data_IF_903532844012
#
_entry.id   IF_903532844012
#
_cell.length_a   1.000
_cell.length_b   1.000
_cell.length_c   1.000
_cell.angle_alpha   90.00
_cell.angle_beta   90.00
_cell.angle_gamma   90.00
#
_symmetry.space_group_name_H-M   'P 1'
#
loop_
_entity.id
_entity.type
_entity.pdbx_description
1 polymer ?
#
# COMPACT_ATOMS: atom_id res chain seq x y z
N UNK A 1 -1.35 7.57 20.31
CA UNK A 1 -0.20 8.54 19.66
C UNK A 1 -0.69 7.90 18.07
N UNK A 2 -0.40 8.98 17.29
CA UNK A 2 -0.89 8.84 15.79
C UNK A 2 -0.18 7.70 15.20
N UNK A 3 0.71 7.80 15.29
CA UNK A 3 1.86 6.35 14.88
C UNK A 3 0.90 5.10 15.20
N UNK A 4 1.12 4.45 15.92
CA UNK A 4 -0.27 3.33 16.74
C UNK A 4 -1.32 3.56 16.03
N UNK A 5 -2.14 4.38 16.10
CA UNK A 5 -3.37 4.35 16.02
C UNK A 5 -3.75 4.47 14.04
N UNK A 6 -2.57 4.98 12.96
CA UNK A 6 -2.12 4.29 11.93
C UNK A 6 -1.74 3.05 11.72
N UNK A 7 -0.91 2.21 12.49
CA UNK A 7 -0.94 1.08 12.20
C UNK A 7 -1.99 0.12 12.77
N UNK A 8 -3.33 0.52 13.92
CA UNK A 8 -3.98 -0.60 14.48
C UNK A 8 -5.27 -0.24 12.73
N UNK A 9 -5.27 0.38 12.44
CA UNK A 9 -6.04 1.06 11.21
C UNK A 9 -5.73 0.22 10.16
N UNK A 10 -4.62 0.03 9.74
CA UNK A 10 -3.61 -0.02 8.95
C UNK A 10 -3.79 -1.97 9.29
N UNK A 11 -3.86 -2.73 10.09
CA UNK A 11 -3.92 -4.10 10.69
C UNK A 11 -5.37 -4.01 10.37
N UNK A 12 -6.39 -3.82 10.70
CA UNK A 12 -7.66 -3.74 10.66
C UNK A 12 -7.83 -3.68 9.32
N UNK A 13 -7.09 -3.14 8.39
CA UNK A 13 -8.05 -3.17 6.84
C UNK A 13 -7.49 -4.35 6.34
N UNK A 14 -5.85 -5.00 6.59
CA UNK A 14 -5.37 -5.69 5.98
C UNK A 14 -6.52 -7.17 6.64
N UNK A 15 -6.86 -6.99 7.92
CA UNK A 15 -7.22 -8.09 8.43
C UNK A 15 -8.77 -8.73 7.66
N UNK A 16 -9.48 -7.72 7.12
CA UNK A 16 -10.37 -7.42 6.28
C UNK A 16 -10.32 -8.04 4.77
N UNK A 17 -9.58 -7.72 4.46
CA UNK A 17 -9.06 -8.40 3.40
C UNK A 17 -8.50 -9.38 3.16
N UNK A 18 -7.53 -10.59 4.39
CA UNK A 18 -7.59 -11.66 5.02
C UNK A 18 -9.04 -12.41 4.83
N UNK A 19 -9.78 -11.86 5.53
CA UNK A 19 -11.40 -12.19 5.58
C UNK A 19 -12.07 -12.56 4.60
N UNK A 20 -11.86 -11.76 3.55
CA UNK A 20 -12.64 -11.40 1.97
C UNK A 20 -11.40 -12.26 1.04
N UNK A 21 -10.80 -13.13 1.58
CA UNK A 21 -9.81 -13.88 0.61
C UNK A 21 -9.25 -13.11 -0.05
N UNK A 22 -8.90 -11.72 -0.19
CA UNK A 22 -8.18 -10.91 -0.94
C UNK A 22 -6.90 -11.05 -0.84
N UNK A 23 -6.44 -11.12 0.87
CA UNK A 23 -5.04 -11.27 1.36
C UNK A 23 -4.54 -12.91 1.62
N UNK A 24 -3.34 -13.40 1.75
CA UNK A 24 -3.03 -14.62 2.23
C UNK A 24 -2.96 -14.02 3.48
N UNK A 25 -3.17 -15.10 4.78
CA UNK A 25 -2.88 -15.11 5.82
C UNK A 25 -1.05 -15.28 6.24
N UNK A 26 -1.11 -14.51 7.09
CA UNK A 26 0.36 -14.69 7.44
C UNK A 26 1.03 -15.80 7.57
N UNK A 27 2.37 -16.03 6.63
CA UNK A 27 3.31 -16.69 6.63
C UNK A 27 4.36 -17.01 8.20
N UNK A 28 4.73 -15.80 8.01
CA UNK A 28 6.00 -15.32 8.65
C UNK A 28 5.53 -14.64 10.41
N UNK A 29 6.37 -14.77 11.74
CA UNK A 29 5.93 -13.75 12.36
C UNK A 29 6.03 -12.81 12.41
N UNK A 30 4.80 -11.57 12.54
CA UNK A 30 4.63 -9.94 12.28
C UNK A 30 4.79 -9.73 11.12
N UNK A 31 4.30 -10.50 9.92
CA UNK A 31 5.02 -10.46 8.72
C UNK A 31 4.31 -9.00 8.25
N UNK A 32 2.51 -8.59 8.62
CA UNK A 32 1.92 -7.70 8.61
C UNK A 32 2.43 -6.10 9.14
N UNK A 33 2.60 -6.52 10.61
CA UNK A 33 3.50 -5.60 11.00
C UNK A 33 4.42 -5.54 10.72
N UNK A 34 5.59 -5.78 9.86
CA UNK A 34 6.63 -5.45 9.32
C UNK A 34 6.22 -4.65 7.41
N UNK A 35 5.26 -5.18 7.10
CA UNK A 35 4.55 -4.42 6.05
C UNK A 35 4.63 -3.06 6.22
N UNK A 36 3.83 -2.69 7.56
CA UNK A 36 3.18 -1.66 7.76
C UNK A 36 4.77 -0.58 7.98
N UNK A 37 5.59 -1.03 9.13
CA UNK A 37 6.74 -0.57 9.00
C UNK A 37 7.47 0.03 7.69
N UNK A 38 7.76 -1.23 6.30
CA UNK A 38 8.46 -1.01 5.36
C UNK A 38 7.77 -0.06 4.17
N UNK A 39 5.86 0.38 4.72
CA UNK A 39 4.96 1.07 4.11
C UNK A 39 5.24 2.38 4.29
N UNK A 40 5.41 2.55 5.71
CA UNK A 40 5.91 3.91 6.33
C UNK A 40 7.34 4.71 5.92
N UNK A 41 8.02 3.59 5.85
CA UNK A 41 9.46 4.17 5.63
C UNK A 41 9.53 4.77 4.58
N UNK A 42 8.81 3.93 3.62
CA UNK A 42 8.81 4.12 2.08
C UNK A 42 8.10 5.56 1.52
N UNK A 43 6.71 5.54 2.88
CA UNK A 43 5.94 7.40 2.39
C UNK A 43 6.57 8.32 2.62
N UNK A 44 7.45 8.20 4.06
CA UNK A 44 8.30 9.40 4.40
C UNK A 44 9.60 9.32 3.62
N UNK A 45 10.19 8.36 2.95
CA UNK A 45 11.55 8.60 2.07
C UNK A 45 10.82 9.77 0.96
N UNK A 46 9.43 9.06 0.32
CA UNK A 46 9.08 9.55 -0.96
C UNK A 46 8.27 11.05 -0.89
N UNK A 47 8.08 11.36 0.60
CA UNK A 47 7.85 12.69 0.35
C UNK A 47 8.88 13.71 0.68
N UNK A 48 9.83 13.03 1.12
CA UNK A 48 11.55 13.96 1.54
C UNK A 48 11.91 13.73 0.00
N UNK A 49 12.46 12.90 -0.96
CA UNK A 49 12.55 13.01 -2.39
C UNK A 49 11.78 14.07 -3.17
N UNK A 50 10.29 14.10 -3.23
CA UNK A 50 9.46 14.58 -4.23
C UNK A 50 9.67 15.83 -3.67
N UNK A 51 9.94 16.66 -2.49
CA UNK A 51 10.09 17.82 -1.97
C UNK A 51 11.22 18.76 -2.65
N UNK A 52 12.09 17.36 -2.72
CA UNK A 52 13.91 17.59 -2.99
C UNK A 52 13.49 18.04 -4.40
N UNK A 53 12.75 17.49 -5.36
CA UNK A 53 13.20 16.99 -6.71
C UNK A 53 11.73 17.91 -7.39
N UNK A 54 10.52 18.49 -6.67
CA UNK A 54 9.57 19.85 -7.21
C UNK A 54 9.42 20.63 -5.92
N UNK A 55 9.37 22.08 -6.40
CA UNK A 55 8.64 22.72 -5.55
C UNK A 55 6.76 22.50 -4.92
N UNK A 56 6.45 21.98 -6.52
CA UNK A 56 4.86 21.31 -6.38
C UNK A 56 4.72 19.71 -6.59
N UNK A 57 3.88 19.44 -5.50
CA UNK A 57 3.50 18.01 -5.73
C UNK A 57 2.30 18.02 -6.73
N UNK A 58 2.67 17.34 -8.19
CA UNK A 58 1.76 17.10 -9.21
C UNK A 58 1.25 16.03 -8.83
N UNK A 59 -0.31 16.33 -9.47
CA UNK A 59 -1.22 14.63 -9.64
C UNK A 59 -0.65 13.69 -10.31
N UNK A 60 0.38 13.83 -11.37
CA UNK A 60 1.09 12.76 -11.75
C UNK A 60 2.51 12.46 -11.03
N UNK A 61 2.82 12.67 -10.34
CA UNK A 61 4.06 12.52 -9.26
C UNK A 61 2.98 11.70 -8.04
N UNK A 62 1.96 12.33 -7.39
CA UNK A 62 0.93 11.55 -6.39
C UNK A 62 0.46 10.16 -7.05
N UNK A 63 -0.15 9.87 -8.13
CA UNK A 63 -0.32 8.75 -9.10
C UNK A 63 0.86 8.17 -8.52
N UNK A 64 2.08 8.14 -9.16
CA UNK A 64 3.06 7.79 -9.11
C UNK A 64 3.36 6.63 -7.45
N UNK A 65 3.32 7.67 -6.74
CA UNK A 65 3.64 7.74 -5.62
C UNK A 65 2.40 6.48 -4.68
N UNK A 66 1.06 6.45 -5.15
CA UNK A 66 -0.04 5.49 -5.03
C UNK A 66 0.83 4.40 -5.79
N UNK A 67 0.83 4.29 -6.81
CA UNK A 67 1.36 2.60 -7.67
C UNK A 67 2.39 1.98 -7.08
N UNK A 68 3.35 2.66 -6.46
CA UNK A 68 4.56 2.00 -6.34
C UNK A 68 4.18 1.60 -4.59
N UNK A 69 3.37 2.15 -3.73
CA UNK A 69 2.58 1.52 -2.42
C UNK A 69 1.70 0.56 -2.42
N UNK A 70 0.81 0.55 -3.36
CA UNK A 70 -0.09 -0.46 -4.03
C UNK A 70 0.94 -1.42 -4.16
N UNK A 71 1.83 -1.74 -5.34
CA UNK A 71 2.49 -2.78 -5.65
C UNK A 71 3.23 -3.20 -4.32
N UNK A 72 3.55 -3.02 -3.61
CA UNK A 72 4.18 -2.77 -2.21
C UNK A 72 3.26 -4.27 -1.57
N UNK A 73 1.68 -4.48 -1.97
CA UNK A 73 0.88 -4.95 -0.99
C UNK A 73 0.58 -6.38 -2.79
N UNK A 74 0.97 -6.13 -3.54
CA UNK A 74 0.76 -6.78 -4.71
C UNK A 74 1.54 -8.64 -4.25
N UNK A 75 2.49 -8.51 -3.44
CA UNK A 75 2.66 -10.22 -3.50
C UNK A 75 1.91 -11.25 -2.59
N UNK A 76 1.05 -10.19 -1.06
CA UNK A 76 0.59 -10.55 -0.34
C UNK A 76 -0.83 -11.29 -0.85
N UNK A 77 -1.48 -11.02 -2.37
CA UNK A 77 -2.70 -11.06 -2.67
C UNK A 77 -2.74 -12.30 -2.84
N UNK A 78 -4.14 -12.80 -2.25
CA UNK A 78 -4.32 -14.29 -3.34
C UNK A 78 -4.51 -14.20 -4.60
N UNK A 79 -5.17 -15.47 -5.24
CA UNK A 79 -5.33 -15.23 -7.15
C UNK A 79 -7.10 -14.27 -6.92
N UNK A 80 -7.82 -14.40 -6.43
CA UNK A 80 -8.65 -13.36 -6.89
C UNK A 80 -8.43 -11.74 -5.79
N UNK A 81 -7.74 -11.72 -5.36
CA UNK A 81 -7.09 -10.27 -4.83
C UNK A 81 -6.62 -9.69 -6.20
N UNK A 82 -5.15 -10.77 -6.47
CA UNK A 82 -4.42 -10.13 -7.49
C UNK A 82 -5.65 -9.84 -8.94
N UNK A 83 -6.76 -10.27 -8.91
CA UNK A 83 -7.63 -10.30 -10.41
C UNK A 83 -7.93 -9.15 -10.04
N UNK A 84 -8.96 -8.81 -8.99
CA UNK A 84 -9.01 -7.30 -8.46
C UNK A 84 -8.47 -6.01 -8.66
N UNK A 85 -7.16 -6.34 -8.23
CA UNK A 85 -5.98 -5.53 -7.98
C UNK A 85 -5.85 -5.24 -9.70
N UNK A 86 -5.83 -6.06 -10.22
CA UNK A 86 -5.45 -5.84 -11.48
C UNK A 86 -6.76 -4.99 -12.41
N UNK A 87 -7.73 -5.30 -12.09
CA UNK A 87 -9.06 -4.69 -12.79
C UNK A 87 -9.09 -3.39 -12.31
N UNK A 88 -8.55 -2.67 -11.04
CA UNK A 88 -8.56 -1.70 -10.53
C UNK A 88 -7.95 -0.69 -11.33
N UNK A 89 -6.65 -1.39 -11.24
CA UNK A 89 -5.62 -0.98 -11.88
C UNK A 89 -5.39 -0.51 -13.20
N UNK A 90 -5.94 -1.22 -14.17
CA UNK A 90 -6.29 -1.14 -15.64
C UNK A 90 -7.36 -0.18 -15.84
N UNK A 91 -8.64 0.14 -14.87
CA UNK A 91 -9.38 0.92 -14.93
C UNK A 91 -9.22 2.69 -14.23
N UNK A 92 -8.19 2.58 -13.65
CA UNK A 92 -7.56 3.77 -13.00
C UNK A 92 -6.57 4.28 -14.36
N UNK A 93 -5.47 3.79 -14.76
CA UNK A 93 -5.00 4.11 -15.77
C UNK A 93 -5.86 4.42 -16.96
N UNK A 94 -6.98 3.99 -17.10
CA UNK A 94 -7.53 4.59 -18.33
C UNK A 94 -8.38 5.64 -18.08
N UNK A 95 -8.46 6.29 -17.28
CA UNK A 95 -8.75 7.59 -16.87
C UNK A 95 -7.63 8.59 -16.85
#
# INVERSE_FOLDING_TARGET
ELIKYRKLQFLSFIDDLVRNDLMRAEILPNEYDNLFIRIQILSDFWMSSAALQSKDISEKLLLRYADVINETLYPYLTTQGTKQYLVASNSFKKQ
#
